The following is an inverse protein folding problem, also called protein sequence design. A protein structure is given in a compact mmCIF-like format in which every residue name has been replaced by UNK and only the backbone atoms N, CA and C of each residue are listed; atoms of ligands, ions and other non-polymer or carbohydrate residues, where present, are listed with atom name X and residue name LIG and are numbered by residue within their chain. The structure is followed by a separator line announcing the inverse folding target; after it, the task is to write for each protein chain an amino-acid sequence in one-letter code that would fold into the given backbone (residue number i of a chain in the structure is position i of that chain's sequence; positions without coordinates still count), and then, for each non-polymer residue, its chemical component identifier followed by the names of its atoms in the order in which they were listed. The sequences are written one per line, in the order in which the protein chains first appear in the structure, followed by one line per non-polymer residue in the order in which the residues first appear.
data_IF_007474437388
#
_entry.id   IF_007474437388
#
_cell.length_a   1.000
_cell.length_b   1.000
_cell.length_c   1.000
_cell.angle_alpha   90.00
_cell.angle_beta   90.00
_cell.angle_gamma   90.00
#
_symmetry.space_group_name_H-M   'P 1'
#
loop_
_entity.id
_entity.type
_entity.pdbx_description
1 polymer ?
#
# COMPACT_ATOMS: atom_id res chain seq x y z
N UNK A 1 20.94 -8.12 -0.50
CA UNK A 1 20.29 -9.30 -0.21
C UNK A 1 18.93 -8.32 0.54
N UNK A 2 18.03 -8.79 0.34
CA UNK A 2 17.22 -8.30 1.38
C UNK A 2 16.19 -9.48 2.22
N UNK A 3 17.28 -9.52 3.50
CA UNK A 3 17.31 -10.54 4.33
C UNK A 3 16.23 -9.89 5.67
N UNK A 4 14.97 -9.26 5.40
CA UNK A 4 14.19 -9.05 6.60
C UNK A 4 13.14 -10.12 6.39
N UNK A 5 12.92 -11.12 6.81
CA UNK A 5 11.64 -12.16 6.68
C UNK A 5 10.61 -11.18 7.29
N UNK A 6 10.08 -10.16 6.75
CA UNK A 6 9.09 -9.57 7.96
C UNK A 6 7.74 -10.84 8.35
N UNK A 7 7.21 -10.48 9.36
CA UNK A 7 6.48 -11.38 9.69
C UNK A 7 5.07 -10.74 8.98
N UNK A 8 4.03 -11.89 8.68
CA UNK A 8 2.68 -11.49 8.46
C UNK A 8 2.07 -9.92 9.64
N UNK A 9 2.53 -10.18 10.54
CA UNK A 9 2.03 -9.07 11.59
C UNK A 9 2.37 -7.51 11.44
N UNK A 10 3.40 -7.49 11.08
CA UNK A 10 4.17 -6.23 10.94
C UNK A 10 3.57 -6.34 9.25
N UNK A 11 3.86 -6.56 8.58
CA UNK A 11 3.10 -6.00 7.30
C UNK A 11 1.71 -5.78 7.37
N UNK A 12 0.82 -6.43 8.59
CA UNK A 12 -0.58 -6.19 8.00
C UNK A 12 -0.81 -4.55 9.73
N UNK A 13 0.71 -4.50 10.13
CA UNK A 13 0.87 -3.33 10.76
C UNK A 13 1.21 -1.96 10.23
N UNK A 14 1.63 -2.23 9.12
CA UNK A 14 2.20 -1.36 7.70
C UNK A 14 0.89 -1.16 6.70
N UNK A 15 -0.03 -1.91 6.55
CA UNK A 15 -1.18 -1.39 6.00
C UNK A 15 -2.20 -0.77 6.71
N UNK A 16 -1.97 -1.36 8.31
CA UNK A 16 -3.12 -0.70 8.47
C UNK A 16 -3.03 0.57 8.67
N UNK A 17 -1.71 1.15 8.64
CA UNK A 17 -1.38 3.00 9.01
C UNK A 17 -2.29 3.40 7.49
N UNK A 18 -2.17 3.06 6.43
CA UNK A 18 -2.85 3.44 5.16
C UNK A 18 -4.42 4.37 5.66
N UNK A 19 -4.44 5.27 5.06
CA UNK A 19 -5.99 5.73 4.72
C UNK A 19 -6.78 4.85 4.36
N UNK A 20 -8.06 4.34 4.87
CA UNK A 20 -9.05 3.34 4.13
C UNK A 20 -9.35 3.71 3.05
N UNK A 21 -9.72 4.72 2.28
CA UNK A 21 -9.75 4.59 1.09
C UNK A 21 -8.46 4.36 -0.01
N UNK A 22 -7.31 3.95 0.42
CA UNK A 22 -5.71 3.52 -0.04
C UNK A 22 -5.74 2.62 0.39
N UNK A 23 -6.36 2.04 1.28
CA UNK A 23 -6.22 0.41 2.11
C UNK A 23 -7.21 -0.30 1.13
N UNK A 24 -8.29 -0.13 0.90
CA UNK A 24 -9.56 -0.25 0.02
C UNK A 24 -9.37 -0.64 -1.27
N UNK A 25 -9.48 0.40 -1.71
CA UNK A 25 -7.95 0.42 -3.31
C UNK A 25 -7.52 -0.35 -3.28
N UNK A 26 -6.35 -0.52 -2.35
CA UNK A 26 -5.17 -1.47 -2.78
C UNK A 26 -5.83 -2.73 -2.34
N UNK A 27 -6.76 -3.25 -1.72
CA UNK A 27 -7.07 -4.59 -1.36
C UNK A 27 -8.18 -5.20 -2.71
N UNK A 28 -8.84 -4.06 -3.09
CA UNK A 28 -9.86 -4.67 -4.35
C UNK A 28 -8.68 -4.00 -5.61
N UNK A 29 -7.95 -3.95 -5.88
CA UNK A 29 -6.84 -4.21 -7.09
C UNK A 29 -5.53 -4.96 -7.15
N UNK A 30 -4.97 -5.06 -5.88
CA UNK A 30 -3.73 -5.75 -5.70
C UNK A 30 -4.12 -7.64 -5.59
N UNK A 31 -5.06 -7.78 -4.26
CA UNK A 31 -5.44 -8.71 -3.67
C UNK A 31 -6.60 -9.31 -4.30
N UNK A 32 -7.53 -8.78 -4.58
CA UNK A 32 -9.00 -9.28 -5.42
C UNK A 32 -8.38 -8.92 -6.83
N UNK A 33 -7.77 -8.49 -7.86
CA UNK A 33 -7.87 -8.13 -8.88
C UNK A 33 -8.70 -7.52 -9.50
N UNK A 34 -9.37 -6.80 -9.11
CA UNK A 34 -10.63 -5.60 -10.04
C UNK A 34 -9.46 -4.50 -10.56
N UNK A 35 -10.31 -4.73 -11.86
CA UNK A 35 -9.78 -3.19 -12.59
C UNK A 35 -9.84 -1.71 -11.95
N UNK A 36 -9.75 -0.70 -12.58
CA UNK A 36 -9.59 0.68 -11.28
C UNK A 36 -11.05 1.36 -11.81
N UNK A 37 -11.75 0.58 -13.01
CA UNK A 37 -12.80 1.05 -13.50
C UNK A 37 -14.29 0.15 -13.07
N UNK A 38 -14.40 -0.81 -12.75
CA UNK A 38 -14.94 -1.66 -11.76
C UNK A 38 -14.72 -1.18 -10.07
N UNK A 39 -13.72 -0.63 -9.68
CA UNK A 39 -13.80 -0.52 -8.28
C UNK A 39 -13.99 0.93 -8.04
N UNK A 40 -13.84 1.93 -9.30
CA UNK A 40 -14.75 2.93 -9.23
C UNK A 40 -16.06 3.11 -9.48
N UNK A 41 -16.49 2.11 -9.96
CA UNK A 41 -18.38 2.09 -9.96
C UNK A 41 -18.19 1.31 -8.14
N UNK A 42 -17.81 0.43 -7.49
CA UNK A 42 -18.27 -0.38 -6.76
C UNK A 42 -17.66 1.03 -5.39
N UNK A 43 -16.71 1.80 -5.36
CA UNK A 43 -16.67 3.04 -4.08
C UNK A 43 -17.62 4.12 -4.73
N UNK A 44 -17.97 4.38 -5.48
CA UNK A 44 -18.92 5.40 -6.16
C UNK A 44 -17.29 6.43 -6.51
N UNK A 45 -16.43 6.45 -6.91
CA UNK A 45 -15.55 7.75 -7.55
C UNK A 45 -15.01 7.47 -8.63
N UNK A 46 -13.90 8.20 -9.48
CA UNK A 46 -13.45 8.37 -10.70
C UNK A 46 -12.41 6.81 -11.02
N UNK A 47 -12.30 6.45 -11.87
CA UNK A 47 -11.25 5.97 -12.40
C UNK A 47 -10.01 5.96 -11.91
N UNK A 48 -9.94 7.90 -12.14
CA UNK A 48 -8.30 8.47 -11.56
C UNK A 48 -8.39 9.05 -10.57
N UNK A 49 -9.45 8.46 -9.54
CA UNK A 49 -9.45 8.58 -8.10
C UNK A 49 -8.41 7.22 -7.32
N UNK A 50 -9.36 6.06 -7.92
CA UNK A 50 -8.90 5.05 -7.89
C UNK A 50 -7.54 4.73 -8.53
N UNK A 51 -6.40 4.90 -9.40
CA UNK A 51 -5.67 5.25 -9.77
C UNK A 51 -4.25 5.68 -8.83
N UNK A 52 -4.98 7.22 -8.17
CA UNK A 52 -3.98 7.56 -7.56
C UNK A 52 -4.32 7.31 -6.26
N UNK A 53 -5.40 6.50 -6.01
CA UNK A 53 -5.18 6.16 -4.33
C UNK A 53 -4.47 4.83 -4.06
N UNK A 54 -4.23 3.74 -5.29
CA UNK A 54 -3.86 3.21 -5.70
C UNK A 54 -1.96 3.15 -5.56
N UNK A 55 -1.73 4.76 -6.31
CA UNK A 55 -0.08 4.94 -6.40
C UNK A 55 0.13 5.57 -4.52
N UNK A 56 -0.63 6.31 -3.80
CA UNK A 56 -0.54 6.83 -2.89
C UNK A 56 -0.13 5.62 -1.72
N UNK A 57 -1.42 4.84 -2.05
CA UNK A 57 -0.89 3.59 -1.10
C UNK A 57 0.20 2.73 -1.03
N UNK A 58 0.68 2.63 -1.75
CA UNK A 58 2.28 2.05 -2.70
C UNK A 58 3.29 2.84 -2.42
N UNK A 59 3.13 3.87 -2.20
CA UNK A 59 3.72 4.87 -1.70
C UNK A 59 4.20 4.69 -0.03
N UNK A 60 3.22 5.38 0.24
CA UNK A 60 3.10 5.33 2.09
C UNK A 60 3.50 4.10 2.17
N UNK A 61 3.20 2.67 1.74
CA UNK A 61 3.84 1.39 2.23
C UNK A 61 5.31 1.24 2.16
N UNK A 62 6.21 1.88 1.10
CA UNK A 62 7.32 1.56 0.75
C UNK A 62 7.66 2.50 1.66
N UNK A 63 7.24 4.14 2.22
CA UNK A 63 8.06 4.95 3.23
C UNK A 63 7.86 4.53 4.74
N UNK A 64 6.66 4.06 4.89
CA UNK A 64 6.60 2.85 6.42
C UNK A 64 8.10 1.87 6.37
N UNK A 65 7.64 1.12 5.24
CA UNK A 65 8.66 0.12 5.11
C UNK A 65 10.22 0.60 5.12
N UNK A 66 10.28 1.74 4.74
CA UNK A 66 12.33 2.16 4.65
C UNK A 66 11.86 2.84 6.32
N UNK A 67 11.11 3.58 7.10
CA UNK A 67 11.31 4.15 7.97
C UNK A 67 11.18 3.07 9.46
N UNK A 68 10.73 1.54 8.74
CA UNK A 68 10.59 0.79 9.91
C UNK A 68 11.40 -0.22 9.79
N UNK A 69 12.24 -0.38 8.95
CA UNK A 69 12.79 -1.75 8.64
C UNK A 69 13.95 -1.84 7.43
N UNK A 70 14.54 -0.24 7.55
CA UNK A 70 15.95 -0.11 6.56
C UNK A 70 16.93 0.55 7.92
N UNK A 71 17.60 -0.30 8.10
CA UNK A 71 19.04 0.31 8.99
C UNK A 71 19.36 1.58 7.68
N UNK A 72 19.60 2.45 9.01
CA UNK A 72 20.05 3.54 8.87
C UNK A 72 21.36 3.21 8.26
N UNK A 73 22.08 3.81 6.51
CA UNK A 73 23.13 3.66 6.55
C UNK A 73 23.93 4.70 7.30
N UNK A 74 25.17 3.71 8.58
CA UNK A 74 26.06 4.58 8.90
C UNK A 74 26.92 4.86 7.70
N UNK A 75 26.64 6.62 7.45
CA UNK A 75 28.12 7.06 6.70
C UNK A 75 29.21 6.72 7.51
N UNK A 76 29.90 5.92 6.95
CA UNK A 76 31.36 5.97 7.59
C UNK A 76 32.46 7.38 6.83
#
# INVERSE_FOLDING_TARGET
PVSAELSANEILELFNRLPDNYRMTFNLFEIEGYSHEEIGQMLNISTSTSRSNLFRAKKMLRMLYNRNFKPEKQEE
#
